data_IF_859044881208
#
_entry.id   IF_859044881208
#
_cell.length_a   1.000
_cell.length_b   1.000
_cell.length_c   1.000
_cell.angle_alpha   90.00
_cell.angle_beta   90.00
_cell.angle_gamma   90.00
#
_symmetry.space_group_name_H-M   'P 1'
#
loop_
_entity.id
_entity.type
_entity.pdbx_description
1 polymer ?
#
# COMPACT_ATOMS: atom_id res chain seq x y z
N UNK A 1 7.85 2.83 9.74
CA UNK A 1 9.29 3.64 10.26
C UNK A 1 8.98 4.94 10.48
N UNK A 2 7.81 5.54 10.43
CA UNK A 2 7.45 6.13 11.39
C UNK A 2 8.18 6.35 13.22
N UNK A 3 8.79 7.10 14.22
CA UNK A 3 8.87 6.39 14.94
C UNK A 3 7.73 6.78 15.82
N UNK A 4 6.86 7.53 16.07
CA UNK A 4 6.07 8.21 16.91
C UNK A 4 5.06 7.15 16.59
N UNK A 5 4.36 7.07 15.36
CA UNK A 5 3.36 5.69 15.14
C UNK A 5 3.87 4.19 15.08
N UNK A 6 5.18 3.95 15.60
CA UNK A 6 6.10 2.65 15.64
C UNK A 6 5.70 2.74 17.33
N UNK A 7 6.02 3.23 18.17
CA UNK A 7 6.10 3.76 19.94
C UNK A 7 4.15 3.58 19.85
N UNK A 8 3.33 3.52 19.40
CA UNK A 8 1.94 3.75 19.33
C UNK A 8 1.26 2.61 19.28
N UNK A 9 2.08 1.52 17.93
CA UNK A 9 2.34 0.26 17.49
C UNK A 9 2.74 -0.64 18.81
N UNK A 10 3.73 -0.54 18.90
CA UNK A 10 4.47 -1.82 20.31
C UNK A 10 3.42 -1.42 21.74
N UNK A 11 3.35 -0.45 22.42
CA UNK A 11 1.89 -0.67 23.39
C UNK A 11 0.98 -1.35 22.86
N UNK A 12 0.45 -1.26 21.64
CA UNK A 12 -1.13 -2.34 21.53
C UNK A 12 -0.67 -3.14 21.11
N UNK A 13 0.42 -4.01 20.74
CA UNK A 13 1.06 -5.41 20.39
C UNK A 13 1.81 -5.97 21.57
N UNK A 14 1.80 -5.35 22.59
CA UNK A 14 2.40 -5.82 23.59
C UNK A 14 2.27 -7.44 24.17
N UNK A 15 0.98 -7.16 24.07
CA UNK A 15 0.41 -8.75 24.40
C UNK A 15 0.29 -9.99 23.57
N UNK A 16 0.47 -9.79 22.03
CA UNK A 16 0.39 -10.82 20.56
C UNK A 16 1.76 -10.90 20.35
N UNK A 17 2.64 -12.32 20.81
CA UNK A 17 3.37 -12.96 20.44
C UNK A 17 3.65 -12.92 18.82
N UNK A 18 2.71 -12.69 18.31
CA UNK A 18 2.79 -13.32 16.87
C UNK A 18 2.53 -11.79 15.31
N UNK A 19 2.86 -10.80 16.83
CA UNK A 19 3.51 -9.62 15.60
C UNK A 19 4.74 -8.86 15.89
N UNK A 20 5.23 -9.08 14.74
CA UNK A 20 6.24 -8.17 14.98
C UNK A 20 6.34 -7.06 14.18
N UNK A 21 7.31 -6.19 14.62
CA UNK A 21 7.58 -5.02 14.18
C UNK A 21 9.04 -4.64 13.02
N UNK A 22 8.70 -4.42 11.96
CA UNK A 22 10.23 -3.42 11.06
C UNK A 22 10.12 -2.50 11.17
N UNK A 23 11.70 -1.63 11.60
CA UNK A 23 11.36 -0.27 11.59
C UNK A 23 11.48 0.28 10.26
N UNK A 24 12.25 -0.24 9.29
CA UNK A 24 12.73 0.00 7.95
C UNK A 24 11.06 0.29 7.38
N UNK A 25 11.19 1.24 6.27
CA UNK A 25 10.68 1.27 4.99
C UNK A 25 10.39 0.75 4.34
N UNK A 26 9.62 0.36 3.25
CA UNK A 26 9.63 -0.94 2.27
C UNK A 26 9.42 -0.10 0.94
N UNK A 27 10.59 -0.69 -0.10
CA UNK A 27 10.45 -0.28 -1.64
C UNK A 27 10.93 -1.33 -3.05
N UNK A 28 11.52 -0.83 -3.61
CA UNK A 28 11.86 -1.68 -4.90
C UNK A 28 13.56 -1.98 -4.74
N UNK A 29 14.17 -1.32 -3.79
CA UNK A 29 15.44 -1.06 -3.50
C UNK A 29 16.14 -0.95 -1.98
N UNK A 30 17.00 -1.75 -1.67
CA UNK A 30 17.37 -1.10 -0.73
C UNK A 30 18.02 0.19 -0.55
N UNK A 31 18.04 0.87 0.60
CA UNK A 31 19.02 2.12 0.33
C UNK A 31 19.18 2.25 1.96
N UNK A 32 19.95 3.24 2.42
CA UNK A 32 20.03 3.68 3.77
C UNK A 32 20.16 5.50 3.80
N UNK A 33 19.40 5.91 5.09
CA UNK A 33 19.64 7.64 5.10
C UNK A 33 18.34 7.66 4.16
N UNK A 34 17.83 7.52 4.13
CA UNK A 34 16.64 7.89 3.02
C UNK A 34 15.87 8.75 3.66
N UNK A 35 15.40 10.15 3.44
CA UNK A 35 14.82 11.01 3.54
C UNK A 35 13.20 10.78 4.25
N UNK A 36 12.72 10.60 4.99
CA UNK A 36 11.04 9.82 5.69
C UNK A 36 10.75 11.41 5.64
N UNK A 37 9.68 12.05 5.18
CA UNK A 37 8.61 13.12 5.46
C UNK A 37 7.60 12.92 6.27
N UNK A 38 7.34 13.65 7.70
CA UNK A 38 6.23 14.14 7.65
C UNK A 38 5.05 14.72 7.41
N UNK A 39 3.72 14.46 7.95
CA UNK A 39 2.82 15.44 7.81
C UNK A 39 2.39 16.14 9.26
N UNK A 40 2.25 17.20 9.46
CA UNK A 40 1.70 17.46 10.47
C UNK A 40 -0.17 17.99 10.41
N UNK A 41 -0.78 17.34 9.17
CA UNK A 41 -1.81 17.47 8.91
C UNK A 41 -2.33 16.33 9.76
N UNK A 42 -1.61 15.15 9.39
CA UNK A 42 -2.53 13.89 9.31
C UNK A 42 -0.95 12.94 10.05
N UNK A 43 -0.98 11.98 11.14
CA UNK A 43 0.15 11.18 11.10
C UNK A 43 -0.05 10.08 10.02
N UNK A 44 -0.94 9.54 9.80
CA UNK A 44 -1.39 8.31 8.77
C UNK A 44 -0.63 8.91 6.73
N UNK A 45 -0.17 10.14 7.11
CA UNK A 45 0.13 10.57 5.68
C UNK A 45 1.36 10.75 5.80
N UNK A 46 2.14 10.37 5.99
CA UNK A 46 3.97 10.37 5.98
C UNK A 46 4.55 9.39 5.61
N UNK A 47 5.57 9.68 4.45
CA UNK A 47 6.02 8.69 4.09
C UNK A 47 7.68 8.87 3.03
N UNK A 48 7.83 8.14 2.07
CA UNK A 48 9.41 8.19 1.76
C UNK A 48 9.16 9.87 0.48
N UNK A 49 8.05 10.35 0.26
CA UNK A 49 7.89 11.59 -0.88
C UNK A 49 6.77 12.75 -0.06
N UNK A 50 7.38 14.33 -0.28
CA UNK A 50 6.55 14.87 0.12
C UNK A 50 5.56 15.54 -1.05
N UNK A 51 4.31 15.25 -0.97
CA UNK A 51 3.10 15.46 -1.67
C UNK A 51 1.81 16.26 -1.20
N UNK A 52 2.34 17.04 0.07
CA UNK A 52 1.60 17.97 0.99
C UNK A 52 2.53 19.31 1.12
N UNK A 53 2.07 20.46 1.38
CA UNK A 53 2.75 21.72 1.65
C UNK A 53 3.23 21.40 2.94
N UNK A 54 2.65 20.42 3.61
CA UNK A 54 2.96 20.39 5.33
C UNK A 54 3.85 19.80 5.44
N UNK A 55 4.60 18.87 4.59
CA UNK A 55 5.45 17.60 4.86
C UNK A 55 6.64 18.58 4.99
N UNK A 56 7.63 17.87 5.84
CA UNK A 56 8.64 18.31 6.50
C UNK A 56 9.33 16.82 6.59
N UNK A 57 11.13 17.04 6.18
CA UNK A 57 11.63 16.10 6.27
C UNK A 57 11.75 15.91 7.64
N UNK A 58 12.18 15.05 8.63
CA UNK A 58 12.04 15.03 9.72
C UNK A 58 13.31 13.81 10.05
N UNK A 59 12.99 12.62 9.64
CA UNK A 59 13.76 11.38 9.79
C UNK A 59 14.77 11.05 9.14
N UNK A 60 15.78 10.06 8.72
CA UNK A 60 15.96 9.41 7.82
C UNK A 60 15.74 8.05 8.34
N UNK A 61 15.58 7.19 7.29
CA UNK A 61 15.11 5.67 7.88
C UNK A 61 15.74 4.85 6.58
N UNK A 62 16.16 3.44 7.33
CA UNK A 62 16.67 2.42 5.95
C UNK A 62 15.84 1.96 5.69
N UNK A 63 15.78 1.43 4.06
CA UNK A 63 14.92 0.96 3.22
C UNK A 63 14.86 -0.63 2.73
N UNK A 64 14.20 -2.03 3.29
CA UNK A 64 14.59 -2.83 2.72
C UNK A 64 12.95 -3.00 1.35
N UNK A 65 13.91 -4.30 0.79
CA UNK A 65 12.95 -4.99 -0.41
C UNK A 65 11.56 -6.31 0.51
N UNK A 66 10.83 -6.22 -0.39
CA UNK A 66 9.89 -7.56 0.32
C UNK A 66 10.70 -9.29 0.07
N UNK A 67 11.49 -8.91 -1.18
CA UNK A 67 12.14 -9.70 -1.52
C UNK A 67 13.40 -9.90 -0.23
N UNK A 68 14.22 -8.99 0.31
CA UNK A 68 14.81 -8.81 1.41
C UNK A 68 14.64 -9.60 2.67
N UNK A 69 13.23 -8.81 3.12
CA UNK A 69 12.79 -9.08 4.52
C UNK A 69 12.10 -10.73 4.26
N UNK A 70 11.07 -11.12 3.31
CA UNK A 70 11.10 -12.44 2.94
C UNK A 70 12.26 -13.50 3.54
N UNK A 71 13.15 -13.29 2.83
CA UNK A 71 14.69 -13.74 2.81
C UNK A 71 15.43 -14.08 4.31
N UNK A 72 15.40 -12.63 4.61
CA UNK A 72 15.67 -12.53 6.29
C UNK A 72 15.04 -13.33 7.28
N UNK A 73 13.54 -13.34 7.37
CA UNK A 73 12.71 -13.75 8.16
C UNK A 73 11.96 -15.42 7.99
N UNK A 74 12.77 -15.60 6.69
CA UNK A 74 12.27 -17.14 6.30
C UNK A 74 10.88 -17.51 6.16
N UNK A 75 10.50 -16.22 5.46
CA UNK A 75 9.06 -16.56 5.09
C UNK A 75 8.59 -16.69 3.56
N UNK A 76 7.75 -18.15 3.28
CA UNK A 76 7.67 -18.83 2.64
C UNK A 76 6.32 -19.07 1.82
N UNK A 77 5.57 -18.16 2.64
CA UNK A 77 3.92 -17.85 2.26
C UNK A 77 3.59 -16.29 2.85
N UNK A 78 2.70 -15.70 1.76
CA UNK A 78 2.19 -14.88 1.99
C UNK A 78 0.73 -15.21 2.16
N UNK A 79 -0.18 -15.03 3.42
CA UNK A 79 -1.91 -14.55 2.69
C UNK A 79 -2.36 -13.66 2.23
N UNK A 80 -2.23 -12.46 3.13
CA UNK A 80 -2.46 -11.11 3.00
C UNK A 80 -1.34 -10.42 2.52
N UNK A 81 -1.48 -9.68 1.92
CA UNK A 81 0.04 -8.08 1.51
C UNK A 81 -1.11 -6.98 2.05
N UNK A 82 -1.36 -6.46 2.67
CA UNK A 82 -1.64 -4.96 2.76
C UNK A 82 -0.54 -4.02 2.43
N UNK A 83 -0.49 -2.94 1.63
CA UNK A 83 -0.01 -1.53 1.38
C UNK A 83 -0.61 -0.72 1.45
N UNK A 84 0.05 0.31 2.03
CA UNK A 84 -0.19 1.77 2.10
C UNK A 84 0.71 2.61 2.57
N UNK A 85 1.43 3.32 1.46
CA UNK A 85 3.19 3.60 1.49
C UNK A 85 2.78 5.14 1.00
N UNK A 86 1.38 5.24 1.21
CA UNK A 86 1.42 6.69 0.44
C UNK A 86 2.21 7.49 -0.83
N UNK A 87 1.46 6.72 -1.90
CA UNK A 87 2.19 6.55 -2.85
C UNK A 87 3.31 5.85 -3.26
N UNK A 88 3.74 5.21 -2.92
CA UNK A 88 5.21 4.53 -3.06
C UNK A 88 4.65 2.75 -3.34
N UNK A 89 3.11 2.06 -3.34
CA UNK A 89 2.42 0.67 -3.29
C UNK A 89 3.05 0.27 -4.22
N UNK A 90 3.57 0.96 -5.53
CA UNK A 90 4.24 0.00 -6.64
C UNK A 90 5.48 -0.56 -6.59
N UNK A 91 6.18 0.39 -5.82
CA UNK A 91 7.38 0.14 -5.39
C UNK A 91 7.59 -0.67 -4.52
N UNK A 92 6.94 -0.82 -3.51
CA UNK A 92 6.55 -2.01 -2.63
C UNK A 92 6.90 -3.37 -3.42
N UNK A 93 5.67 -3.14 -4.00
CA UNK A 93 5.09 -4.39 -5.48
C UNK A 93 6.31 -4.96 -5.94
N UNK A 94 6.98 -3.82 -6.64
CA UNK A 94 8.55 -3.62 -7.33
C UNK A 94 9.10 -4.87 -7.11
N UNK A 95 9.68 -4.87 -5.68
CA UNK A 95 10.05 -5.16 -4.57
C UNK A 95 9.60 -6.85 -4.41
N UNK A 96 8.77 -7.19 -4.63
CA UNK A 96 8.35 -8.47 -3.96
C UNK A 96 8.73 -9.69 -5.39
N UNK A 97 9.79 -11.14 -4.47
CA UNK A 97 10.18 -12.16 -5.09
C UNK A 97 8.99 -13.13 -6.02
N UNK A 98 8.29 -11.94 -6.96
CA UNK A 98 7.49 -12.96 -8.01
C UNK A 98 7.39 -14.34 -8.21
N UNK A 99 8.51 -14.60 -8.33
CA UNK A 99 8.83 -16.22 -8.90
C UNK A 99 9.53 -17.13 -7.77
N UNK A 100 9.38 -16.40 -6.70
CA UNK A 100 9.47 -17.64 -5.13
C UNK A 100 8.35 -17.49 -4.56
N UNK A 101 7.49 -16.27 -4.68
CA UNK A 101 6.60 -15.71 -3.51
C UNK A 101 5.62 -15.02 -4.49
N UNK A 102 4.26 -15.16 -3.84
CA UNK A 102 3.18 -14.69 -4.54
C UNK A 102 2.22 -14.55 -3.88
N UNK A 103 1.34 -14.03 -3.24
CA UNK A 103 0.58 -13.44 -2.04
C UNK A 103 -0.93 -14.06 -2.74
N UNK A 104 -1.06 -14.23 -1.44
CA UNK A 104 -2.78 -14.85 -1.67
C UNK A 104 -3.73 -13.68 -2.37
N UNK A 105 -3.39 -12.87 -1.39
CA UNK A 105 -4.38 -11.48 -1.61
C UNK A 105 -3.69 -10.27 -1.29
N UNK A 106 -3.60 -9.81 -1.95
CA UNK A 106 -3.07 -8.03 -1.74
C UNK A 106 -4.18 -7.15 -1.77
N UNK A 107 -3.63 -5.84 -1.14
CA UNK A 107 -4.84 -5.11 -0.99
C UNK A 107 -3.55 -3.33 -1.03
N UNK A 108 -3.71 -3.07 -1.85
CA UNK A 108 -2.82 -1.75 -1.96
C UNK A 108 -3.65 -0.60 -2.47
N UNK A 109 -3.09 0.91 -2.08
CA UNK A 109 -3.73 2.23 -1.98
C UNK A 109 -3.50 2.64 -3.97
N UNK A 110 -4.14 3.44 -4.16
CA UNK A 110 -4.15 4.29 -5.38
C UNK A 110 -4.52 5.90 -5.06
N UNK A 111 -3.96 6.61 -5.75
CA UNK A 111 -4.12 8.16 -5.70
C UNK A 111 -3.20 8.61 -6.60
N UNK A 112 -3.82 9.15 -7.53
CA UNK A 112 -2.91 9.55 -8.81
C UNK A 112 -2.10 11.03 -8.24
N UNK A 113 -2.54 11.48 -7.50
CA UNK A 113 -2.01 12.81 -7.04
C UNK A 113 -0.98 12.31 -6.36
N UNK A 114 -0.51 11.36 -5.80
CA UNK A 114 0.41 11.13 -4.97
C UNK A 114 1.35 10.24 -5.99
N UNK A 115 0.87 9.84 -6.87
CA UNK A 115 1.34 8.51 -7.66
C UNK A 115 2.25 9.06 -9.46
N UNK A 116 0.99 9.89 -9.31
CA UNK A 116 1.44 10.51 -11.18
C UNK A 116 3.32 11.16 -10.71
N UNK A 117 3.69 11.99 -9.96
CA UNK A 117 5.28 12.58 -9.62
C UNK A 117 5.80 11.78 -10.17
N UNK A 118 5.83 10.20 -9.27
CA UNK A 118 6.30 8.85 -9.47
C UNK A 118 6.67 8.14 -10.79
N UNK A 119 5.70 8.65 -11.86
CA UNK A 119 5.66 8.29 -12.96
C UNK A 119 4.64 6.99 -13.02
N UNK A 120 3.68 6.65 -12.37
CA UNK A 120 2.64 5.81 -12.21
C UNK A 120 1.33 6.37 -12.07
N UNK A 121 0.30 5.36 -12.82
CA UNK A 121 -0.95 6.15 -12.56
C UNK A 121 -2.06 4.93 -11.94
N UNK A 122 -2.65 4.72 -11.05
CA UNK A 122 -3.64 4.07 -11.31
C UNK A 122 -3.85 2.97 -11.95
N UNK A 123 -4.05 2.90 -13.19
CA UNK A 123 -3.48 1.78 -14.37
C UNK A 123 -2.50 1.10 -14.29
N UNK A 124 -1.48 2.37 -14.23
CA UNK A 124 0.12 1.47 -14.16
C UNK A 124 0.06 0.23 -12.75
N UNK A 125 -0.38 0.74 -11.94
CA UNK A 125 -0.55 -0.14 -10.60
C UNK A 125 -1.68 -1.19 -10.61
N UNK A 126 -2.65 -1.17 -11.29
CA UNK A 126 -3.77 -2.35 -11.94
C UNK A 126 -2.98 -3.35 -13.08
N UNK A 127 -2.29 -2.70 -14.25
CA UNK A 127 -2.25 -3.49 -14.68
C UNK A 127 -0.20 -4.14 -14.45
N UNK A 128 0.35 -3.82 -13.45
CA UNK A 128 1.24 -4.31 -13.03
C UNK A 128 0.81 -5.89 -12.08
N UNK A 129 -0.09 -5.93 -11.68
CA UNK A 129 -0.83 -6.90 -10.98
C UNK A 129 -1.54 -7.98 -11.80
N UNK A 130 -2.29 -7.44 -12.66
CA UNK A 130 -3.52 -8.16 -13.62
C UNK A 130 -1.79 -8.65 -14.51
N UNK A 131 -0.57 -8.03 -15.28
CA UNK A 131 0.46 -8.75 -15.24
C UNK A 131 1.15 -9.84 -14.54
N UNK A 132 0.48 -9.87 -13.22
CA UNK A 132 1.37 -11.15 -12.48
C UNK A 132 0.03 -12.06 -12.25
N UNK A 133 -1.02 -11.98 -13.34
CA UNK A 133 -2.00 -13.36 -13.00
C UNK A 133 -3.25 -12.52 -12.04
N UNK A 134 -2.99 -11.44 -11.58
CA UNK A 134 -4.14 -11.45 -10.18
C UNK A 134 -5.62 -10.76 -11.11
N UNK A 135 -6.47 -11.03 -10.26
CA UNK A 135 -7.92 -11.02 -10.13
C UNK A 135 -7.89 -9.37 -9.42
N UNK A 136 -8.57 -8.77 -9.99
CA UNK A 136 -8.96 -7.03 -9.49
C UNK A 136 -10.39 -6.68 -9.10
N UNK A 137 -10.63 -6.19 -7.82
CA UNK A 137 -11.51 -5.46 -7.67
C UNK A 137 -11.06 -4.09 -6.85
N UNK A 138 -11.87 -2.91 -7.36
CA UNK A 138 -11.75 -1.74 -7.19
C UNK A 138 -12.26 -0.97 -6.16
N UNK A 139 -11.48 -1.07 -4.85
CA UNK A 139 -12.63 -0.19 -4.25
C UNK A 139 -12.56 1.40 -4.65
N UNK A 140 -13.55 2.37 -5.15
CA UNK A 140 -13.46 3.41 -5.04
C UNK A 140 -13.63 4.59 -3.84
N UNK A 141 -13.09 5.71 -3.87
CA UNK A 141 -13.48 6.43 -3.07
C UNK A 141 -13.61 8.16 -3.60
N UNK A 142 -14.78 8.87 -3.33
CA UNK A 142 -14.69 10.27 -3.63
C UNK A 142 -13.54 10.64 -3.39
N UNK A 143 -13.20 12.09 -3.99
CA UNK A 143 -12.01 12.95 -4.16
C UNK A 143 -11.82 13.35 -2.31
N UNK A 144 -10.59 13.27 -2.07
CA UNK A 144 -10.35 13.98 0.02
C UNK A 144 -10.62 15.32 -0.44
N UNK A 145 -11.18 15.71 0.77
CA UNK A 145 -11.57 16.86 0.90
C UNK A 145 -10.88 17.24 1.89
N UNK A 146 -10.72 16.79 2.82
CA UNK A 146 -9.42 17.18 4.13
C UNK A 146 -8.72 15.56 4.54
N UNK A 147 -7.92 15.99 4.75
CA UNK A 147 -7.55 14.65 5.29
C UNK A 147 -7.48 14.67 7.19
N UNK A 148 -8.02 13.75 7.52
CA UNK A 148 -8.40 13.34 9.10
C UNK A 148 -9.67 12.97 9.18
N UNK A 149 -11.10 13.52 7.88
CA UNK A 149 -12.06 14.17 7.64
C UNK A 149 -12.84 12.20 7.40
N UNK A 150 -14.13 12.02 7.50
CA UNK A 150 -14.92 11.12 6.95
C UNK A 150 -14.83 10.80 5.69
N UNK A 151 -14.22 10.44 4.84
CA UNK A 151 -14.37 10.14 3.20
C UNK A 151 -15.52 9.28 2.93
N UNK A 152 -16.41 9.69 1.82
CA UNK A 152 -17.10 9.09 0.89
C UNK A 152 -16.91 8.27 0.21
N UNK A 153 -17.23 6.98 0.18
CA UNK A 153 -16.77 5.68 -0.47
C UNK A 153 -17.66 5.86 -1.84
N UNK A 154 -17.57 5.69 -2.59
CA UNK A 154 -18.45 5.58 -4.15
C UNK A 154 -19.12 3.53 -4.33
N UNK A 155 -18.03 2.68 -4.29
CA UNK A 155 -18.38 1.54 -4.61
C UNK A 155 -17.34 0.51 -4.78
N UNK A 156 -17.42 -0.87 -4.88
CA UNK A 156 -16.70 -1.93 -5.53
C UNK A 156 -16.99 -2.12 -6.97
N UNK A 157 -16.02 -2.04 -7.90
CA UNK A 157 -16.11 -2.48 -9.21
C UNK A 157 -15.21 -3.50 -9.55
N UNK A 158 -15.71 -4.11 -10.70
CA UNK A 158 -14.30 -5.11 -11.17
C UNK A 158 -13.46 -4.22 -12.52
N UNK A 159 -12.17 -4.55 -12.06
CA UNK A 159 -11.25 -4.17 -13.20
C UNK A 159 -11.56 -4.48 -14.53
N UNK A 160 -11.04 -4.52 -15.55
CA UNK A 160 -10.88 -3.05 -15.72
C UNK A 160 -12.10 -1.61 -15.02
N UNK A 161 -11.63 -0.67 -14.76
CA UNK A 161 -12.57 0.33 -14.48
C UNK A 161 -12.33 1.79 -14.12
N UNK A 162 -13.09 2.66 -15.05
CA UNK A 162 -12.66 4.13 -14.83
C UNK A 162 -13.12 4.65 -14.10
N UNK A 163 -11.97 4.96 -13.25
CA UNK A 163 -12.77 5.93 -12.20
C UNK A 163 -13.54 7.23 -12.65
N UNK A 164 -14.28 7.52 -11.53
CA UNK A 164 -15.38 8.26 -11.79
C UNK A 164 -14.76 10.30 -11.48
N UNK A 165 -13.35 10.06 -11.33
CA UNK A 165 -12.68 11.38 -11.32
C UNK A 165 -11.07 10.89 -11.26
N UNK A 166 -10.44 12.41 -11.80
CA UNK A 166 -9.18 11.85 -11.60
C UNK A 166 -8.32 12.27 -10.60
N UNK A 167 -9.45 12.48 -9.31
CA UNK A 167 -9.02 12.86 -8.10
C UNK A 167 -9.92 12.00 -7.28
N UNK A 168 -9.89 10.59 -6.87
CA UNK A 168 -10.93 9.73 -6.80
C UNK A 168 -9.30 8.93 -5.92
N UNK A 169 -9.82 8.49 -5.32
CA UNK A 169 -8.73 7.04 -4.34
C UNK A 169 -9.30 6.09 -4.22
N UNK A 170 -8.76 5.12 -3.88
CA UNK A 170 -9.02 4.26 -3.26
C UNK A 170 -7.75 2.83 -2.75
N UNK A 171 -8.47 1.09 -2.92
CA UNK A 171 -8.04 0.36 -2.84
C UNK A 171 -8.17 -0.46 -3.92
N UNK A 172 -7.13 -1.08 -4.57
CA UNK A 172 -6.99 -2.42 -5.15
C UNK A 172 -7.40 -3.32 -4.52
N UNK A 173 -7.84 -4.27 -4.56
CA UNK A 173 -8.30 -5.75 -4.09
C UNK A 173 -7.62 -6.72 -5.02
N UNK A 174 -6.34 -7.07 -4.65
CA UNK A 174 -5.68 -8.34 -5.85
C UNK A 174 -6.07 -9.93 -5.26
N UNK A 175 -6.77 -10.94 -5.82
CA UNK A 175 -6.79 -11.80 -5.74
C UNK A 175 -6.14 -12.80 -6.54
N UNK A 176 -4.82 -13.91 -6.20
CA UNK A 176 -4.29 -14.76 -6.61
C UNK A 176 -5.01 -15.78 -7.87
N UNK A 177 -5.92 -16.04 -6.78
CA UNK A 177 -7.24 -17.38 -6.92
C UNK A 177 -8.19 -16.82 -7.72
N UNK A 178 -8.84 -17.13 -8.52
CA UNK A 178 -10.19 -17.00 -8.89
C UNK A 178 -11.08 -17.03 -7.97
N UNK A 179 -11.13 -18.40 -7.30
CA UNK A 179 -11.93 -18.54 -6.65
C UNK A 179 -11.88 -18.10 -5.35
N UNK A 180 -11.17 -16.94 -5.18
CA UNK A 180 -11.17 -16.05 -4.01
C UNK A 180 -11.59 -14.76 -4.17
N UNK A 181 -11.31 -14.54 -5.75
CA UNK A 181 -11.51 -13.64 -5.94
C UNK A 181 -13.54 -13.27 -6.52
N UNK A 182 -14.06 -14.95 -6.83
CA UNK A 182 -15.67 -15.06 -6.68
C UNK A 182 -15.96 -14.72 -5.38
N UNK A 183 -15.42 -15.43 -4.60
CA UNK A 183 -16.09 -15.15 -3.58
C UNK A 183 -15.73 -13.61 -2.38
N UNK A 184 -14.65 -13.28 -2.86
CA UNK A 184 -14.97 -11.57 -2.79
C UNK A 184 -16.12 -10.81 -3.49
N UNK A 185 -16.41 -11.40 -4.84
CA UNK A 185 -17.55 -10.77 -5.28
C UNK A 185 -19.11 -10.78 -4.97
N UNK A 186 -18.85 -11.88 -3.75
CA UNK A 186 -20.20 -12.73 -3.53
C UNK A 186 -20.06 -11.65 -1.85
N UNK A 187 -19.36 -11.86 -1.28
CA UNK A 187 -19.27 -10.80 0.02
C UNK A 187 -19.23 -9.39 -0.21
N UNK A 188 -19.10 -8.94 -1.42
CA UNK A 188 -18.41 -7.27 -1.42
C UNK A 188 -19.64 -7.04 -2.29
N UNK A 189 -20.23 -7.78 -2.80
CA UNK A 189 -21.84 -7.45 -3.54
C UNK A 189 -20.98 -6.48 -5.12
N UNK A 190 -20.19 -6.76 -5.40
CA UNK A 190 -19.70 -6.03 -6.48
C UNK A 190 -20.59 -6.62 -8.10
#
# INVERSE_FOLDING_TARGET
>A
PDPYNRAQLEKLINNFSSVHIDPRAVSDKVAHQVTFYKSHESNGVSGLQAFLASHQAEYYVDVTTLSDFVLEKNIDRIDFLKIDTEGYDKMVLDGVPWEKLRPRLILCEFEDKKTLPLGYSYHDLAISLTEKGYHIIVSEWKPIKRYGEKHDWRGFFHYPHELKSNKAWGNLIAARDKSDYEALIQFLKV
#
